data_IF_920180054133
#
_entry.id   IF_920180054133
#
_cell.length_a   1.000
_cell.length_b   1.000
_cell.length_c   1.000
_cell.angle_alpha   90.00
_cell.angle_beta   90.00
_cell.angle_gamma   90.00
#
_symmetry.space_group_name_H-M   'P 1'
#
loop_
_entity.id
_entity.type
_entity.pdbx_description
1 polymer ?
#
# COMPACT_ATOMS: atom_id res chain seq x y z
N UNK A 1 29.02 -1.40 3.07
CA UNK A 1 28.13 -0.81 4.43
C UNK A 1 28.02 -2.09 5.02
N UNK A 2 28.57 -1.63 6.59
CA UNK A 2 28.32 -2.81 7.25
C UNK A 2 27.26 -3.35 7.58
N UNK A 3 27.29 -4.67 7.69
CA UNK A 3 26.27 -5.85 7.86
C UNK A 3 25.27 -5.27 8.83
N UNK A 4 25.80 -4.56 9.70
CA UNK A 4 25.15 -4.41 11.22
C UNK A 4 24.38 -3.19 11.00
N UNK A 5 24.94 -1.81 10.06
CA UNK A 5 23.91 -0.95 9.99
C UNK A 5 23.26 -0.85 9.26
N UNK A 6 23.62 -2.01 8.04
CA UNK A 6 22.18 -2.43 6.83
C UNK A 6 21.05 -2.89 7.87
N UNK A 7 20.98 -4.05 8.78
CA UNK A 7 19.99 -4.31 9.74
C UNK A 7 19.36 -3.85 10.27
N UNK A 8 20.17 -2.38 10.88
CA UNK A 8 19.43 -1.74 11.69
C UNK A 8 18.72 -0.33 10.76
N UNK A 9 19.16 -0.39 9.30
CA UNK A 9 18.04 0.80 9.02
C UNK A 9 17.21 0.04 8.22
N UNK A 10 16.87 -1.93 7.73
CA UNK A 10 16.37 -2.42 7.37
C UNK A 10 14.72 -2.49 8.79
N UNK A 11 15.14 -2.47 9.75
CA UNK A 11 14.61 -2.72 10.89
C UNK A 11 13.73 -1.03 10.65
N UNK A 12 14.21 0.01 11.14
CA UNK A 12 13.96 1.45 10.83
C UNK A 12 13.01 1.93 10.21
N UNK A 13 12.81 1.39 9.04
CA UNK A 13 12.21 1.61 8.14
C UNK A 13 10.77 0.21 8.17
N UNK A 14 10.95 -0.74 8.51
CA UNK A 14 9.58 -1.69 9.02
C UNK A 14 9.23 -1.04 10.19
N UNK A 15 9.81 -0.44 11.16
CA UNK A 15 9.36 0.50 12.20
C UNK A 15 8.39 1.61 11.68
N UNK A 16 8.91 2.34 10.40
CA UNK A 16 8.34 3.10 9.83
C UNK A 16 6.96 3.04 8.99
N UNK A 17 6.89 1.79 8.47
CA UNK A 17 5.84 1.46 7.84
C UNK A 17 4.93 1.15 8.83
N UNK A 18 5.04 0.43 10.14
CA UNK A 18 4.09 0.23 11.44
C UNK A 18 3.28 1.40 12.02
N UNK A 19 4.02 2.67 11.35
CA UNK A 19 3.77 3.97 12.34
C UNK A 19 2.74 4.55 11.23
N UNK A 20 3.06 4.45 10.07
CA UNK A 20 2.07 5.03 9.14
C UNK A 20 0.56 4.50 9.15
N UNK A 21 0.81 2.78 9.83
CA UNK A 21 -0.32 2.13 9.85
C UNK A 21 -0.72 2.34 11.35
N UNK A 22 -0.10 2.84 12.24
CA UNK A 22 -0.53 3.24 13.73
C UNK A 22 -1.34 4.15 13.69
N UNK A 23 -0.64 5.16 12.80
CA UNK A 23 -1.37 6.31 12.69
C UNK A 23 -2.50 7.17 11.44
N UNK A 24 -2.76 5.96 10.87
CA UNK A 24 -3.96 6.02 9.93
C UNK A 24 -4.71 6.91 10.37
N UNK A 25 -5.96 6.64 11.22
CA UNK A 25 -6.52 7.20 11.69
C UNK A 25 -6.46 9.02 11.57
N UNK A 26 -5.13 9.19 12.36
CA UNK A 26 -5.07 10.68 12.84
C UNK A 26 -4.55 11.35 10.97
N UNK A 27 -3.50 10.58 10.34
CA UNK A 27 -2.56 11.37 9.59
C UNK A 27 -3.36 11.65 7.86
N UNK A 28 -4.33 10.50 7.37
CA UNK A 28 -5.27 10.81 6.57
C UNK A 28 -6.57 10.20 6.52
N UNK A 29 -7.19 10.91 5.75
CA UNK A 29 -8.75 10.88 5.64
C UNK A 29 -9.03 10.03 4.75
N UNK A 30 -9.94 8.93 5.97
CA UNK A 30 -10.39 7.74 4.87
C UNK A 30 -12.02 7.43 5.86
N UNK A 31 -13.52 8.31 5.56
CA UNK A 31 -14.43 7.56 5.81
C UNK A 31 -14.94 6.23 5.92
N UNK A 32 -14.63 5.53 5.08
CA UNK A 32 -14.44 3.98 4.71
C UNK A 32 -14.26 3.10 5.95
N UNK A 33 -12.52 3.92 6.57
CA UNK A 33 -12.22 3.43 7.44
C UNK A 33 -13.24 2.91 8.71
N UNK A 34 -13.76 4.00 9.10
CA UNK A 34 -15.05 3.83 9.84
C UNK A 34 -16.16 3.42 9.52
N UNK A 35 -16.64 3.44 7.87
CA UNK A 35 -18.01 2.72 7.29
C UNK A 35 -17.80 1.04 7.60
N UNK A 36 -16.52 0.47 7.45
CA UNK A 36 -16.56 -0.61 7.39
C UNK A 36 -16.01 -1.63 8.94
N UNK A 37 -16.25 -0.29 9.68
CA UNK A 37 -15.93 -0.93 11.43
C UNK A 37 -17.45 -1.16 12.05
N UNK A 38 -18.22 0.15 11.00
CA UNK A 38 -19.81 -0.88 11.47
C UNK A 38 -20.47 -1.82 10.37
N UNK A 39 -22.15 -2.12 10.91
CA UNK A 39 -22.53 -2.64 9.34
C UNK A 39 -22.69 -2.34 7.98
N UNK A 40 -21.18 -2.41 7.46
CA UNK A 40 -21.48 -1.65 5.89
C UNK A 40 -22.48 -2.66 5.25
N UNK A 41 -22.61 -3.81 5.80
CA UNK A 41 -23.53 -4.69 5.05
C UNK A 41 -24.94 -4.09 4.58
N UNK A 42 -25.56 -2.92 5.74
CA UNK A 42 -26.75 -2.41 5.69
C UNK A 42 -26.91 -1.12 5.66
N UNK A 43 -25.51 -0.47 5.90
CA UNK A 43 -25.40 1.24 5.87
C UNK A 43 -25.51 1.77 3.79
N UNK A 44 -25.46 2.92 3.69
CA UNK A 44 -25.05 3.54 2.36
C UNK A 44 -24.38 3.96 2.71
N UNK A 45 -23.50 3.82 1.43
CA UNK A 45 -21.99 4.44 1.10
C UNK A 45 -21.93 6.23 1.70
N UNK A 46 -21.07 6.40 2.89
CA UNK A 46 -21.08 8.14 3.76
C UNK A 46 -20.64 8.82 2.64
N UNK A 47 -21.08 9.71 2.84
CA UNK A 47 -20.92 10.86 2.02
C UNK A 47 -19.52 11.37 2.10
N UNK A 48 -18.64 11.64 0.70
CA UNK A 48 -17.52 11.63 0.58
C UNK A 48 -16.77 12.81 -0.15
N UNK A 49 -15.76 13.61 0.20
CA UNK A 49 -15.38 14.27 -0.71
C UNK A 49 -14.10 13.53 -1.49
N UNK A 50 -14.76 12.57 -2.50
CA UNK A 50 -13.93 11.70 -3.47
C UNK A 50 -12.11 12.61 -3.89
N UNK A 51 -12.77 13.69 -4.22
CA UNK A 51 -10.58 14.17 -3.87
C UNK A 51 -10.19 14.16 -2.68
N UNK A 52 -10.58 14.53 -1.74
CA UNK A 52 -9.91 14.31 -0.54
C UNK A 52 -9.02 12.76 -0.01
N UNK A 53 -9.96 12.28 -0.53
CA UNK A 53 -9.89 10.64 -0.03
C UNK A 53 -9.10 10.41 -0.96
N UNK A 54 -9.39 10.69 -2.39
CA UNK A 54 -8.05 9.90 -3.41
C UNK A 54 -6.84 10.61 -2.93
N UNK A 55 -6.86 11.55 -2.95
CA UNK A 55 -5.37 12.32 -2.49
C UNK A 55 -4.66 11.78 -1.23
N UNK A 56 -5.28 11.52 -0.40
CA UNK A 56 -4.94 10.92 0.99
C UNK A 56 -4.31 8.98 0.60
N UNK A 57 -5.40 8.33 0.02
CA UNK A 57 -4.92 7.28 -0.35
C UNK A 57 -3.74 7.34 -1.34
N UNK A 58 -3.79 8.10 -2.02
CA UNK A 58 -2.45 8.28 -3.32
C UNK A 58 -1.19 8.95 -2.59
N UNK A 59 -1.13 9.49 -1.70
CA UNK A 59 -0.11 9.86 -0.34
C UNK A 59 -0.07 8.63 0.35
N UNK A 60 -0.62 8.01 0.86
CA UNK A 60 0.04 7.00 1.80
C UNK A 60 0.49 5.37 0.55
N UNK A 61 0.18 5.31 -0.44
CA UNK A 61 0.43 4.51 -1.21
C UNK A 61 2.27 5.24 -1.78
N UNK A 62 1.92 6.04 -1.60
CA UNK A 62 3.75 7.12 -2.06
C UNK A 62 4.26 6.54 -0.69
N UNK A 63 4.13 6.91 0.50
CA UNK A 63 4.68 6.75 1.28
C UNK A 63 4.87 5.37 1.77
N UNK A 64 4.34 4.50 1.40
CA UNK A 64 4.55 2.63 1.59
C UNK A 64 5.10 2.55 0.34
N UNK A 65 5.27 2.96 -0.80
CA UNK A 65 6.06 2.54 -1.64
C UNK A 65 7.36 3.19 -1.30
N UNK A 66 8.20 4.47 -1.28
CA UNK A 66 9.24 4.98 -1.15
C UNK A 66 9.34 4.34 -0.19
N UNK A 67 9.14 3.89 1.11
CA UNK A 67 9.64 2.93 2.13
C UNK A 67 9.65 1.55 1.91
N UNK A 68 9.24 0.96 1.26
CA UNK A 68 9.01 -0.15 0.55
C UNK A 68 10.36 -0.34 -0.26
N UNK A 69 10.67 0.38 -1.55
CA UNK A 69 11.42 0.47 -2.55
C UNK A 69 13.00 0.78 -1.37
N UNK A 70 13.06 1.70 -0.30
CA UNK A 70 14.08 1.70 0.46
C UNK A 70 14.09 0.35 0.88
N UNK A 71 13.71 -0.52 1.34
CA UNK A 71 13.53 -2.15 1.85
C UNK A 71 14.11 -3.06 1.45
N UNK A 72 13.12 -2.71 -0.15
CA UNK A 72 14.08 -3.49 -1.06
C UNK A 72 15.55 -3.22 -1.51
N UNK A 73 15.67 -2.12 -1.88
CA UNK A 73 16.93 -1.36 -1.94
C UNK A 73 18.12 -1.74 -0.86
N UNK A 74 17.70 -1.86 0.33
CA UNK A 74 18.85 -2.29 1.67
C UNK A 74 19.27 -3.74 1.05
N UNK A 75 17.76 -4.24 1.09
CA UNK A 75 18.27 -5.72 1.36
C UNK A 75 18.38 -6.50 -0.12
N UNK A 76 18.75 -5.92 -1.06
CA UNK A 76 19.28 -6.93 -2.69
C UNK A 76 20.60 -6.16 -3.13
N UNK A 77 20.57 -5.03 -2.54
CA UNK A 77 21.86 -3.72 -2.63
C UNK A 77 22.12 -3.18 -4.78
N UNK A 78 20.90 -4.09 -5.57
CA UNK A 78 21.02 -4.01 -6.59
C UNK A 78 19.91 -2.65 -7.93
N UNK A 79 20.45 -1.88 -7.98
CA UNK A 79 19.66 -1.15 -8.66
C UNK A 79 18.64 -1.51 -9.69
N UNK A 80 19.14 -2.61 -10.36
CA UNK A 80 18.47 -2.92 -11.03
C UNK A 80 16.48 -4.00 -10.69
N UNK A 81 16.89 -4.29 -9.75
CA UNK A 81 15.70 -4.36 -8.39
C UNK A 81 14.62 -3.46 -8.47
N UNK A 82 15.25 -2.08 -7.53
CA UNK A 82 14.21 -1.19 -7.77
C UNK A 82 14.09 -0.67 -9.19
N UNK A 83 14.56 -0.46 -10.04
CA UNK A 83 14.06 0.04 -11.36
C UNK A 83 12.79 -0.88 -11.59
N UNK A 84 13.04 -2.05 -11.80
CA UNK A 84 11.99 -3.15 -12.15
C UNK A 84 11.14 -3.13 -10.94
N UNK A 85 11.11 -2.97 -9.82
CA UNK A 85 10.07 -2.60 -8.61
C UNK A 85 9.43 -1.35 -8.55
N UNK A 86 10.04 -0.54 -8.95
CA UNK A 86 9.15 0.48 -9.66
C UNK A 86 8.54 0.47 -10.65
N UNK A 87 8.41 0.17 -11.65
CA UNK A 87 7.61 -0.49 -13.11
C UNK A 87 6.61 -1.04 -12.26
N UNK A 88 6.73 -2.09 -11.39
CA UNK A 88 5.30 -2.71 -10.50
C UNK A 88 4.52 -2.03 -10.00
N UNK A 89 5.43 -0.96 -8.93
CA UNK A 89 4.93 -0.01 -8.34
C UNK A 89 3.61 0.83 -8.99
N UNK A 90 4.36 1.34 -9.84
CA UNK A 90 3.67 2.44 -10.76
C UNK A 90 2.06 1.80 -11.45
N UNK A 91 2.45 0.65 -12.06
CA UNK A 91 1.19 -0.12 -12.86
C UNK A 91 0.49 -0.91 -12.27
N UNK A 92 0.79 -1.10 -10.94
CA UNK A 92 0.03 -1.69 -9.81
C UNK A 92 -0.92 -0.75 -9.09
N UNK A 93 -0.55 0.43 -8.74
CA UNK A 93 -0.75 1.71 -8.50
C UNK A 93 -1.86 2.47 -9.60
N UNK A 94 -1.88 2.35 -11.19
CA UNK A 94 -2.44 2.86 -11.99
C UNK A 94 -3.72 1.64 -12.06
N UNK A 95 -3.71 0.82 -12.05
CA UNK A 95 -4.70 -0.52 -11.89
C UNK A 95 -5.73 -0.51 -10.44
N UNK A 96 -4.46 -0.38 -9.58
CA UNK A 96 -5.70 -0.64 -8.21
C UNK A 96 -6.75 0.86 -8.24
N UNK A 97 -5.93 1.93 -8.23
CA UNK A 97 -6.80 3.28 -8.23
C UNK A 97 -7.47 3.58 -8.81
N UNK A 98 -7.42 2.99 -10.34
CA UNK A 98 -8.75 3.02 -11.84
C UNK A 98 -9.68 1.84 -10.78
N UNK A 99 -9.39 0.73 -10.67
CA UNK A 99 -10.26 -0.27 -9.67
C UNK A 99 -11.12 0.66 -8.43
N UNK A 100 -10.39 1.04 -7.46
CA UNK A 100 -10.91 1.82 -6.23
C UNK A 100 -11.92 3.04 -6.90
N UNK A 101 -11.49 4.16 -8.02
CA UNK A 101 -12.65 4.92 -8.11
C UNK A 101 -13.42 4.52 -9.13
N UNK A 102 -13.66 3.38 -9.36
CA UNK A 102 -14.84 2.78 -9.91
C UNK A 102 -15.65 2.15 -8.94
N UNK A 103 -15.28 2.10 -8.04
CA UNK A 103 -15.91 1.50 -6.89
C UNK A 103 -16.45 2.70 -5.74
N UNK A 104 -15.95 3.72 -5.87
CA UNK A 104 -16.00 4.72 -5.29
C UNK A 104 -17.13 5.54 -6.15
N UNK A 105 -17.41 5.79 -7.54
CA UNK A 105 -18.46 6.39 -8.27
C UNK A 105 -19.76 5.82 -8.11
N UNK A 106 -19.47 3.90 -8.37
CA UNK A 106 -20.60 2.94 -8.27
C UNK A 106 -20.42 2.09 -6.98
N UNK A 107 -20.86 2.41 -5.56
CA UNK A 107 -21.15 1.70 -4.28
C UNK A 107 -22.51 0.67 -4.69
N UNK A 108 -22.12 -0.60 -4.56
CA UNK A 108 -23.16 -1.44 -4.35
C UNK A 108 -22.99 -2.42 -3.51
N UNK A 109 -23.43 -3.11 -2.78
CA UNK A 109 -23.28 -3.51 -1.09
C UNK A 109 -22.52 -4.94 -1.32
N UNK A 110 -23.12 -5.39 -3.12
CA UNK A 110 -22.63 -6.97 -3.61
C UNK A 110 -21.30 -6.88 -3.69
N UNK A 111 -20.28 -5.55 -3.75
CA UNK A 111 -19.24 -5.36 -3.97
C UNK A 111 -18.18 -4.77 -2.97
N UNK A 112 -18.67 -4.67 -1.88
CA UNK A 112 -18.32 -3.84 -0.70
C UNK A 112 -17.09 -4.99 -0.42
N UNK A 113 -17.37 -6.38 0.11
CA UNK A 113 -16.15 -7.36 0.22
C UNK A 113 -14.95 -7.12 -0.87
N UNK A 114 -15.13 -7.19 -2.06
CA UNK A 114 -13.95 -6.69 -3.13
C UNK A 114 -13.57 -5.51 -2.83
N UNK A 115 -14.06 -4.49 -2.84
CA UNK A 115 -13.91 -2.80 -2.48
C UNK A 115 -12.44 -2.54 -1.30
N UNK A 116 -13.18 -3.63 -0.70
CA UNK A 116 -12.31 -3.63 0.95
C UNK A 116 -11.24 -4.42 1.13
N UNK A 117 -10.80 -5.08 -0.09
CA UNK A 117 -9.68 -5.65 -0.77
C UNK A 117 -9.07 -5.16 -1.34
N UNK A 118 -9.47 -4.20 -2.39
CA UNK A 118 -8.67 -3.02 -3.10
C UNK A 118 -7.91 -2.27 -2.21
N UNK A 119 -8.79 -1.49 -1.48
CA UNK A 119 -8.56 -0.64 -0.26
C UNK A 119 -7.02 -1.19 0.29
N UNK A 120 -7.08 -2.64 0.99
CA UNK A 120 -6.37 -2.53 1.09
C UNK A 120 -4.90 -2.52 0.79
N UNK A 121 -4.71 -3.54 -0.86
CA UNK A 121 -3.89 -3.42 -1.46
C UNK A 121 -3.46 -1.76 -1.57
N UNK A 122 -3.95 -0.51 -1.70
CA UNK A 122 -3.61 0.61 -1.97
C UNK A 122 -3.02 1.01 -0.69
N UNK A 123 -3.48 0.87 0.71
CA UNK A 123 -3.09 1.38 2.05
C UNK A 123 -2.06 0.07 2.70
N UNK A 124 -2.03 -0.84 2.27
CA UNK A 124 -0.96 -1.86 2.92
C UNK A 124 0.38 -1.81 2.13
N UNK A 125 1.38 -2.39 2.65
CA UNK A 125 2.81 -2.57 1.91
C UNK A 125 2.51 -3.62 1.46
N UNK A 126 1.61 -4.17 0.49
CA UNK A 126 1.30 -5.67 0.43
C UNK A 126 1.90 -6.20 -1.12
N UNK A 127 2.35 -5.48 -1.98
CA UNK A 127 3.38 -5.29 -3.26
C UNK A 127 4.56 -5.38 -2.39
N UNK A 128 5.18 -5.20 -1.37
CA UNK A 128 6.16 -5.81 -0.44
C UNK A 128 6.31 -6.63 -0.55
N UNK A 129 5.31 -7.42 0.61
CA UNK A 129 5.73 -8.40 1.04
C UNK A 129 5.47 -9.76 -0.56
N UNK A 130 5.23 -9.55 -1.70
CA UNK A 130 5.26 -9.74 -2.54
C UNK A 130 6.50 -10.28 -3.36
N UNK A 131 7.34 -9.02 -3.78
CA UNK A 131 8.23 -8.76 -4.32
C UNK A 131 9.18 -9.17 -3.23
N UNK A 132 9.01 -9.01 -2.36
CA UNK A 132 10.60 -9.35 -1.33
C UNK A 132 10.64 -10.91 -0.89
N UNK A 133 9.82 -11.90 -1.13
CA UNK A 133 9.91 -13.15 -1.86
C UNK A 133 10.49 -13.44 -3.23
N UNK A 134 9.47 -12.87 -4.28
CA UNK A 134 9.96 -13.21 -5.37
C UNK A 134 11.59 -13.18 -5.65
N UNK A 135 12.18 -11.80 -5.07
CA UNK A 135 13.30 -11.41 -5.65
C UNK A 135 14.35 -12.11 -4.87
N UNK A 136 14.26 -12.64 -3.74
CA UNK A 136 15.48 -13.68 -3.09
C UNK A 136 15.34 -14.74 -3.95
N UNK A 137 14.17 -15.59 -4.60
CA UNK A 137 13.85 -16.88 -5.10
C UNK A 137 14.76 -16.91 -6.44
N UNK A 138 14.52 -15.66 -6.85
CA UNK A 138 15.59 -15.08 -8.09
C UNK A 138 17.03 -15.26 -8.05
N UNK A 139 17.75 -14.70 -7.02
CA UNK A 139 18.91 -14.44 -6.75
C UNK A 139 19.40 -15.99 -6.26
N UNK A 140 18.26 -16.96 -5.83
CA UNK A 140 18.80 -18.15 -5.53
C UNK A 140 19.41 -19.01 -6.46
N UNK A 141 18.55 -18.85 -7.44
CA UNK A 141 18.42 -19.99 -9.15
C UNK A 141 19.40 -18.82 -9.72
N UNK A 142 19.98 -17.57 -9.53
CA UNK A 142 20.83 -16.89 -10.83
C UNK A 142 22.12 -16.54 -10.35
#
# INVERSE_FOLDING_TARGET
MHKNLRLILVFALILLLILIRFFEDELFYDPYLEFFKNDYLYIDSPRRETFKLVAFTSLRFLLNTLISLGILYLAFLKKSIIKFSVIIYVLGYIFLLAAFLYFVVNPRQEDYYLFFNIRRFLIQPLILLVLLPAFYYNKLTS
#
